data_IF_101706461433
#
_entry.id   IF_101706461433
#
_cell.length_a   1.000
_cell.length_b   1.000
_cell.length_c   1.000
_cell.angle_alpha   90.00
_cell.angle_beta   90.00
_cell.angle_gamma   90.00
#
_symmetry.space_group_name_H-M   'P 1'
#
loop_
_entity.id
_entity.type
_entity.pdbx_description
1 polymer ?
#
# COMPACT_ATOMS: atom_id res chain seq x y z
N UNK A 1 2.09 6.82 -17.47
CA UNK A 1 1.41 7.55 -16.27
C UNK A 1 0.10 8.72 -16.31
N UNK A 2 -0.52 8.84 -15.58
CA UNK A 2 -2.18 9.64 -15.78
C UNK A 2 -1.96 10.31 -14.40
N UNK A 3 -1.23 10.13 -13.29
CA UNK A 3 -0.94 11.12 -12.25
C UNK A 3 -0.83 12.35 -12.59
N UNK A 4 -2.14 13.44 -11.85
CA UNK A 4 -2.27 14.89 -12.24
C UNK A 4 -1.47 15.29 -10.89
N UNK A 5 -2.08 15.34 -9.61
CA UNK A 5 -1.86 15.94 -8.87
C UNK A 5 -1.98 15.20 -7.57
N UNK A 6 -1.80 15.95 -6.27
CA UNK A 6 -1.66 15.26 -4.87
C UNK A 6 -2.83 16.05 -4.35
N UNK A 7 -4.22 15.93 -4.23
CA UNK A 7 -5.35 16.43 -3.21
C UNK A 7 -5.63 15.77 -2.47
N UNK A 8 -5.57 17.50 -1.02
CA UNK A 8 -6.17 16.74 0.30
C UNK A 8 -7.35 16.68 0.80
N UNK A 9 -7.41 15.44 1.37
CA UNK A 9 -8.75 14.50 1.34
C UNK A 9 -9.88 15.52 2.47
N UNK A 10 -9.37 16.75 2.80
CA UNK A 10 -10.28 17.71 3.64
C UNK A 10 -10.27 19.15 2.88
N UNK A 11 -9.83 19.58 2.70
CA UNK A 11 -9.30 20.71 2.42
C UNK A 11 -9.48 21.13 0.63
N UNK A 12 -9.02 20.19 -0.33
CA UNK A 12 -9.07 19.82 -1.39
C UNK A 12 -7.43 21.18 -1.95
N UNK A 13 -6.60 21.30 -1.21
CA UNK A 13 -5.77 21.63 -1.42
C UNK A 13 -4.32 20.77 -2.34
N UNK A 14 -4.15 21.36 -3.13
CA UNK A 14 -3.60 20.81 -4.33
C UNK A 14 -2.35 20.42 -3.44
N UNK A 15 -1.38 19.84 -4.07
CA UNK A 15 0.15 19.50 -3.88
C UNK A 15 0.72 18.79 -5.02
N UNK A 16 1.68 18.68 -5.58
CA UNK A 16 3.05 18.55 -6.66
C UNK A 16 3.10 17.01 -5.55
N UNK A 17 3.30 15.81 -7.25
CA UNK A 17 3.18 14.73 -6.42
C UNK A 17 4.60 14.44 -7.09
N UNK A 18 5.86 15.19 -7.20
CA UNK A 18 7.10 15.16 -7.75
C UNK A 18 8.00 15.33 -6.44
N UNK A 19 7.65 15.29 -5.39
CA UNK A 19 8.50 15.36 -4.70
C UNK A 19 7.64 14.21 -3.35
N UNK A 20 9.05 14.02 -2.39
CA UNK A 20 8.28 13.24 -1.35
C UNK A 20 8.12 13.43 -0.13
N UNK A 21 6.61 13.93 -0.49
CA UNK A 21 5.83 14.14 0.53
C UNK A 21 4.68 13.46 1.46
N UNK A 22 4.32 13.76 2.85
CA UNK A 22 3.44 12.84 3.89
C UNK A 22 2.30 13.68 4.00
N UNK A 23 1.72 14.36 4.39
CA UNK A 23 0.61 15.31 4.70
C UNK A 23 0.19 16.54 3.86
N UNK A 24 -0.94 16.64 4.11
CA UNK A 24 -0.89 18.22 3.25
C UNK A 24 -0.10 19.23 4.46
N UNK A 25 0.40 19.95 3.68
CA UNK A 25 1.24 21.39 4.18
C UNK A 25 0.02 22.07 4.78
N UNK A 26 -0.97 22.75 4.40
CA UNK A 26 -1.86 23.69 5.63
C UNK A 26 -2.36 22.89 6.34
N UNK A 27 -3.53 21.88 6.47
CA UNK A 27 -4.40 21.37 7.76
C UNK A 27 -3.33 19.80 7.96
N UNK A 28 -2.46 19.11 7.36
CA UNK A 28 -1.54 17.95 8.12
C UNK A 28 -2.66 16.54 7.73
N UNK A 29 -3.64 16.81 6.89
CA UNK A 29 -4.65 15.66 6.43
C UNK A 29 -3.98 14.55 5.58
N UNK A 30 -4.28 13.52 5.22
CA UNK A 30 -3.97 13.27 4.08
C UNK A 30 -4.54 13.20 2.83
N UNK A 31 -3.14 12.85 2.11
CA UNK A 31 -3.22 12.80 0.59
C UNK A 31 -3.51 11.99 -0.49
N UNK A 32 -4.50 12.03 -1.67
CA UNK A 32 -4.87 11.68 -2.51
C UNK A 32 -4.56 11.69 -3.62
N UNK A 33 -3.90 10.52 -4.53
CA UNK A 33 -3.08 10.61 -5.93
C UNK A 33 -4.31 11.06 -7.15
N UNK A 34 -4.46 11.80 -7.68
CA UNK A 34 -5.32 12.68 -8.21
C UNK A 34 -5.29 12.08 -9.94
N UNK A 35 -5.92 10.75 -10.31
CA UNK A 35 -5.55 10.27 -11.62
C UNK A 35 -6.57 10.30 -12.80
N UNK A 36 -5.81 10.77 -14.06
CA UNK A 36 -6.75 10.92 -14.80
C UNK A 36 -7.03 10.24 -15.61
N UNK A 37 -8.72 10.16 -15.29
CA UNK A 37 -9.10 8.55 -15.31
C UNK A 37 -9.94 8.38 -16.87
N UNK A 38 -10.03 9.55 -18.23
CA UNK A 38 -10.23 9.66 -19.13
C UNK A 38 -9.45 9.31 -20.00
N UNK A 39 -8.09 9.46 -19.33
CA UNK A 39 -6.90 9.08 -20.32
C UNK A 39 -6.27 7.86 -19.70
N UNK A 40 -6.75 7.64 -18.94
CA UNK A 40 -6.14 6.47 -18.65
C UNK A 40 -6.99 4.92 -19.40
N UNK A 41 -8.17 5.43 -19.02
CA UNK A 41 -9.13 4.61 -19.77
C UNK A 41 -9.00 4.24 -21.17
N UNK A 42 -8.17 5.09 -22.02
CA UNK A 42 -8.17 4.76 -23.44
C UNK A 42 -6.78 3.58 -23.30
N UNK A 43 -6.23 3.51 -22.62
CA UNK A 43 -4.83 1.89 -22.33
C UNK A 43 -5.61 1.14 -21.51
N UNK A 44 -6.36 1.39 -20.04
CA UNK A 44 -6.45 0.33 -19.54
C UNK A 44 -8.16 -0.31 -19.98
N UNK A 45 -8.17 -1.09 -21.06
CA UNK A 45 -9.46 -1.62 -21.72
C UNK A 45 -9.17 -3.14 -21.08
N UNK A 46 -10.45 -3.92 -21.14
CA UNK A 46 -10.82 -5.39 -20.93
C UNK A 46 -10.30 -6.27 -21.49
N UNK A 47 -10.19 -6.16 -22.78
CA UNK A 47 -8.93 -6.93 -23.97
C UNK A 47 -7.36 -6.83 -23.72
N UNK A 48 -7.35 -5.33 -23.55
CA UNK A 48 -5.64 -4.73 -22.94
C UNK A 48 -5.31 -5.51 -21.39
N UNK A 49 -6.01 -5.87 -20.84
CA UNK A 49 -6.05 -6.63 -19.05
C UNK A 49 -6.15 -7.81 -19.42
N UNK A 50 -6.63 -8.85 -20.49
CA UNK A 50 -7.03 -10.02 -20.50
C UNK A 50 -5.56 -11.04 -21.06
N UNK A 51 -4.21 -10.09 -21.66
CA UNK A 51 -3.22 -10.56 -22.03
C UNK A 51 -2.09 -9.80 -21.01
N UNK A 52 -2.47 -9.36 -20.55
CA UNK A 52 -1.43 -8.84 -19.01
C UNK A 52 -1.07 -9.79 -18.16
N UNK A 53 0.10 -9.66 -17.39
CA UNK A 53 0.32 -10.78 -16.05
C UNK A 53 -0.86 -10.46 -15.17
N UNK A 54 -0.88 -11.68 -14.61
CA UNK A 54 -1.74 -11.41 -13.16
C UNK A 54 -0.61 -11.16 -11.94
N UNK A 55 -0.59 -9.51 -11.96
CA UNK A 55 -0.06 -8.69 -10.73
C UNK A 55 -0.42 -7.56 -10.66
N UNK A 56 -0.62 -7.02 -9.82
CA UNK A 56 -0.96 -5.44 -8.83
C UNK A 56 -0.94 -4.33 -10.40
N UNK A 57 0.33 -4.59 -10.58
CA UNK A 57 0.90 -3.77 -11.29
C UNK A 57 0.47 -3.75 -12.77
N UNK A 58 -0.41 -4.74 -13.56
CA UNK A 58 -1.71 -4.89 -14.36
C UNK A 58 -2.23 -3.85 -14.54
N UNK A 59 -2.92 -2.99 -13.47
CA UNK A 59 -3.75 -1.63 -13.63
C UNK A 59 -2.34 -0.61 -13.52
N UNK A 60 -1.27 -0.48 -14.09
CA UNK A 60 -0.50 0.37 -14.37
C UNK A 60 -1.13 1.96 -14.47
N UNK A 61 -1.71 1.87 -15.42
CA UNK A 61 -2.68 3.14 -16.21
C UNK A 61 -3.22 3.77 -14.84
N UNK A 62 -3.39 3.35 -13.74
CA UNK A 62 -4.43 4.15 -12.79
C UNK A 62 -3.46 4.17 -11.47
N UNK A 63 -2.17 3.90 -11.84
CA UNK A 63 -1.33 3.82 -10.15
C UNK A 63 -0.29 4.99 -10.40
N UNK A 64 0.36 5.56 -9.42
CA UNK A 64 1.03 6.65 -9.40
C UNK A 64 2.44 6.60 -10.24
N UNK A 65 3.36 5.51 -10.22
CA UNK A 65 4.59 5.31 -10.85
C UNK A 65 4.55 5.73 -12.35
N UNK A 66 5.27 6.52 -12.68
CA UNK A 66 6.25 6.35 -14.11
C UNK A 66 6.10 5.36 -14.54
N UNK A 67 5.86 5.66 -16.30
CA UNK A 67 5.70 4.33 -17.21
C UNK A 67 7.08 3.74 -17.78
N UNK A 68 8.36 4.58 -17.07
CA UNK A 68 9.62 3.78 -17.46
C UNK A 68 10.36 3.70 -16.14
N UNK A 69 9.79 3.63 -15.11
CA UNK A 69 10.20 3.41 -13.82
C UNK A 69 9.72 1.87 -13.68
N UNK A 70 10.41 1.30 -13.59
CA UNK A 70 10.57 -0.26 -13.02
C UNK A 70 9.72 -0.62 -11.50
N UNK A 71 8.41 -1.17 -11.32
CA UNK A 71 8.05 -1.24 -9.75
C UNK A 71 8.66 -2.32 -8.97
N UNK A 72 8.67 -2.18 -7.84
CA UNK A 72 9.12 -2.32 -6.49
C UNK A 72 8.14 -3.55 -6.60
N UNK A 73 7.80 -4.61 -6.78
CA UNK A 73 7.53 -5.83 -7.02
C UNK A 73 8.03 -7.54 -6.25
N UNK A 74 6.82 -7.75 -5.54
CA UNK A 74 7.06 -9.14 -5.03
C UNK A 74 5.92 -10.39 -5.61
N UNK A 75 5.36 -9.73 -6.59
CA UNK A 75 4.56 -10.30 -7.55
C UNK A 75 2.79 -10.51 -6.56
N UNK A 76 2.89 -9.57 -5.44
CA UNK A 76 1.46 -9.37 -5.33
C UNK A 76 0.02 -9.13 -6.26
N UNK A 77 -0.85 -9.31 -5.63
CA UNK A 77 -2.02 -9.25 -6.57
C UNK A 77 -2.75 -10.75 -7.01
N UNK A 78 -3.67 -10.73 -8.00
CA UNK A 78 -4.03 -11.89 -8.92
C UNK A 78 -4.45 -12.80 -7.93
N UNK A 79 -4.91 -12.91 -6.54
CA UNK A 79 -5.22 -13.03 -5.37
C UNK A 79 -6.39 -14.02 -5.75
N UNK A 80 -6.52 -15.22 -4.97
CA UNK A 80 -7.74 -16.01 -5.58
C UNK A 80 -8.86 -15.22 -4.85
N UNK A 81 -10.14 -15.75 -5.48
CA UNK A 81 -11.59 -15.29 -5.29
C UNK A 81 -12.40 -16.90 -5.22
N UNK A 82 -12.49 -17.10 -4.08
CA UNK A 82 -12.78 -18.77 -3.51
C UNK A 82 -14.41 -18.35 -3.23
N UNK A 83 -15.24 -19.64 -3.90
CA UNK A 83 -16.55 -19.61 -3.48
C UNK A 83 -16.60 -20.08 -1.99
N UNK A 84 -17.59 -19.88 -1.13
CA UNK A 84 -17.81 -20.67 0.25
C UNK A 84 -19.12 -21.48 -0.04
N UNK A 85 -19.00 -22.52 -0.53
CA UNK A 85 -20.50 -22.99 -1.22
C UNK A 85 -21.14 -23.95 0.37
N UNK A 86 -20.21 -23.95 1.36
CA UNK A 86 -21.00 -24.81 2.58
C UNK A 86 -20.80 -23.48 3.71
N UNK A 87 -20.65 -22.47 3.35
CA UNK A 87 -21.23 -21.57 4.28
C UNK A 87 -22.35 -20.86 5.17
N UNK A 88 -22.91 -20.70 4.08
CA UNK A 88 -24.66 -20.50 3.72
C UNK A 88 -25.53 -20.82 2.56
N UNK A 89 -26.30 -21.60 2.55
CA UNK A 89 -26.86 -22.75 1.30
C UNK A 89 -27.75 -21.83 0.66
N UNK A 90 -27.86 -20.53 1.42
CA UNK A 90 -29.05 -19.93 0.50
C UNK A 90 -28.14 -18.45 0.14
N UNK A 91 -26.94 -18.22 0.45
CA UNK A 91 -26.59 -17.00 -0.32
C UNK A 91 -24.65 -17.64 -0.91
N UNK A 92 -24.63 -16.86 -2.36
CA UNK A 92 -23.56 -16.80 -2.86
C UNK A 92 -22.68 -16.09 -2.36
N UNK A 93 -22.10 -17.24 -1.31
CA UNK A 93 -20.64 -16.12 -0.47
C UNK A 93 -19.29 -16.33 -1.12
N UNK A 94 -18.54 -15.28 -1.57
CA UNK A 94 -17.42 -15.57 -2.05
C UNK A 94 -16.01 -14.80 -1.04
N UNK A 95 -15.02 -15.20 -1.10
CA UNK A 95 -13.78 -14.66 -0.14
C UNK A 95 -12.74 -14.71 -1.12
N UNK A 96 -12.71 -12.95 -1.12
CA UNK A 96 -11.23 -12.37 -1.84
C UNK A 96 -10.16 -13.02 -1.00
N UNK A 97 -9.33 -13.81 -1.42
CA UNK A 97 -8.35 -13.92 -0.31
C UNK A 97 -6.69 -14.08 -0.58
N UNK A 98 -6.78 -12.53 0.37
CA UNK A 98 -5.41 -11.70 0.39
C UNK A 98 -4.36 -11.99 1.14
N UNK A 99 -4.62 -13.37 1.84
CA UNK A 99 -3.59 -14.11 2.41
C UNK A 99 -2.22 -14.74 1.46
N UNK A 100 -2.75 -14.75 0.32
CA UNK A 100 -1.69 -15.31 -0.83
C UNK A 100 -0.49 -14.41 -0.99
N UNK A 101 -0.57 -12.98 -0.58
CA UNK A 101 0.20 -11.90 -0.81
C UNK A 101 1.23 -12.77 -0.63
N UNK A 102 2.34 -12.10 -0.78
CA UNK A 102 3.88 -12.50 -0.71
C UNK A 102 4.25 -12.26 0.66
N UNK A 103 3.39 -11.12 1.55
CA UNK A 103 3.81 -10.73 3.10
C UNK A 103 2.34 -11.74 3.75
N UNK A 104 1.63 -12.12 3.10
CA UNK A 104 1.04 -13.27 3.47
C UNK A 104 -0.51 -11.66 4.31
N UNK A 105 -0.45 -10.78 3.55
CA UNK A 105 -1.50 -10.04 3.91
C UNK A 105 -1.61 -8.95 2.69
N UNK A 106 -3.30 -8.31 2.88
CA UNK A 106 -3.47 -6.85 1.75
C UNK A 106 -2.12 -5.83 1.35
N UNK A 107 -1.82 -5.76 2.73
CA UNK A 107 -0.55 -4.88 2.94
C UNK A 107 0.33 -4.80 1.72
N UNK A 108 0.54 -5.76 0.96
CA UNK A 108 1.76 -5.94 0.04
C UNK A 108 1.31 -5.38 -1.10
N UNK A 109 0.00 -5.04 -1.33
CA UNK A 109 -0.79 -4.09 -2.60
C UNK A 109 -0.35 -2.65 -2.16
N UNK A 110 -0.42 -2.30 -1.26
CA UNK A 110 -0.33 -0.71 -0.97
C UNK A 110 0.95 -0.27 -0.20
N UNK A 111 2.77 -1.17 0.20
CA UNK A 111 3.53 -1.51 -0.37
C UNK A 111 4.46 -0.78 -1.33
N UNK A 112 3.78 -2.20 -2.53
CA UNK A 112 4.79 -2.11 -3.83
C UNK A 112 4.68 -0.47 -3.86
N UNK A 113 3.78 -0.09 -3.81
CA UNK A 113 3.27 1.11 -4.33
C UNK A 113 4.07 2.59 -3.98
N UNK A 114 3.24 2.14 -2.49
CA UNK A 114 4.35 3.04 -1.90
C UNK A 114 6.00 3.17 -2.11
N UNK A 115 6.40 1.93 -1.38
CA UNK A 115 7.93 1.91 -1.41
C UNK A 115 8.38 2.06 -3.11
N UNK A 116 7.87 1.96 -4.19
CA UNK A 116 8.05 2.45 -5.78
C UNK A 116 8.27 3.56 -5.82
N UNK A 117 6.83 4.37 -5.26
CA UNK A 117 6.87 6.12 -5.56
C UNK A 117 7.94 6.71 -4.42
N UNK A 118 8.52 5.85 -3.09
CA UNK A 118 9.43 6.81 -2.34
C UNK A 118 10.67 6.03 -2.74
N UNK A 119 11.24 4.90 -3.40
CA UNK A 119 12.46 5.55 -3.89
C UNK A 119 12.26 6.06 -5.18
N UNK A 120 11.60 6.01 -6.32
CA UNK A 120 11.74 6.80 -7.57
C UNK A 120 11.84 8.39 -6.95
N UNK A 121 11.34 9.13 -5.99
CA UNK A 121 11.35 10.40 -5.47
C UNK A 121 12.53 10.16 -4.42
N UNK A 122 13.41 9.77 -4.44
CA UNK A 122 14.69 9.33 -3.86
C UNK A 122 15.03 9.20 -2.41
N UNK A 123 13.67 8.74 -1.58
CA UNK A 123 13.89 8.32 -0.15
C UNK A 123 14.85 7.22 -0.39
N UNK A 124 16.11 7.34 0.14
CA UNK A 124 16.61 6.21 1.05
C UNK A 124 16.68 5.44 2.49
N UNK A 125 15.98 6.08 3.24
CA UNK A 125 15.42 5.37 4.43
C UNK A 125 13.69 5.40 4.43
N UNK A 126 13.42 4.14 5.51
CA UNK A 126 11.77 4.52 5.45
C UNK A 126 11.64 4.25 6.87
N UNK A 127 10.35 4.64 7.83
CA UNK A 127 10.25 4.53 8.92
C UNK A 127 8.69 4.84 9.04
N UNK A 128 8.12 3.32 9.65
CA UNK A 128 7.29 3.31 10.34
C UNK A 128 6.67 2.73 11.37
N UNK A 129 5.38 3.14 12.19
CA UNK A 129 4.91 2.72 13.46
C UNK A 129 4.20 1.65 13.23
N UNK A 130 4.78 0.28 13.53
CA UNK A 130 3.43 -1.15 13.32
C UNK A 130 4.15 -2.43 13.96
N UNK A 131 3.02 -2.77 14.60
CA UNK A 131 3.41 -3.55 15.54
C UNK A 131 2.77 -4.98 14.98
N UNK A 132 2.25 -5.12 13.22
CA UNK A 132 1.96 -6.27 12.45
C UNK A 132 2.13 -6.34 11.30
N UNK A 133 1.60 -6.35 10.07
CA UNK A 133 1.49 -6.89 8.76
C UNK A 133 1.86 -5.61 8.30
N UNK A 134 1.89 -4.43 8.74
CA UNK A 134 2.31 -3.22 7.94
C UNK A 134 3.68 -2.77 7.87
N UNK A 135 4.39 -3.33 9.08
CA UNK A 135 6.09 -3.50 9.64
C UNK A 135 6.58 -4.77 8.50
N UNK A 136 6.04 -5.99 8.31
CA UNK A 136 6.50 -7.10 7.89
C UNK A 136 6.49 -6.80 6.51
N UNK A 137 5.53 -6.00 5.88
CA UNK A 137 5.32 -5.81 4.26
C UNK A 137 6.39 -4.35 3.84
N UNK A 138 6.29 -3.63 4.79
CA UNK A 138 7.45 -2.38 4.60
C UNK A 138 9.00 -2.89 4.61
N UNK A 139 9.32 -4.07 5.44
CA UNK A 139 10.82 -4.73 5.71
C UNK A 139 10.61 -5.84 4.41
N UNK A 140 9.99 -6.15 3.88
CA UNK A 140 9.90 -7.14 3.11
C UNK A 140 10.00 -6.20 1.55
N UNK A 141 9.44 -5.43 1.29
CA UNK A 141 9.08 -4.56 0.03
C UNK A 141 10.69 -3.34 0.15
N UNK A 142 10.93 -2.81 1.20
CA UNK A 142 12.22 -1.64 1.65
C UNK A 142 14.09 -3.22 1.35
N UNK A 143 13.41 -4.25 1.53
CA UNK A 143 14.54 -5.01 1.18
C UNK A 143 14.53 -5.39 0.29
N UNK A 144 13.73 -5.67 -0.60
CA UNK A 144 13.37 -5.45 -2.35
C UNK A 144 14.23 -4.34 -3.04
N UNK A 145 13.56 -3.24 -2.49
CA UNK A 145 14.05 -2.15 -2.92
C UNK A 145 15.43 -1.80 -2.59
N UNK A 146 16.22 -2.16 -1.70
CA UNK A 146 17.48 -2.11 -1.61
C UNK A 146 17.96 -0.71 -0.61
N UNK A 147 16.04 -0.66 0.35
CA UNK A 147 16.45 0.88 1.32
C UNK A 147 16.30 0.74 2.60
N UNK A 148 17.05 1.39 3.59
CA UNK A 148 16.62 1.35 4.68
C UNK A 148 15.59 0.89 5.52
N UNK A 149 15.08 0.38 6.27
CA UNK A 149 13.78 0.48 6.91
C UNK A 149 13.75 0.54 8.39
N UNK A 150 13.03 1.14 8.95
CA UNK A 150 13.07 1.38 10.56
C UNK A 150 11.91 1.35 10.76
N UNK A 151 11.15 0.07 11.57
CA UNK A 151 10.36 0.26 12.61
C UNK A 151 10.25 0.14 14.02
N UNK A 152 9.08 1.01 14.02
CA UNK A 152 9.04 1.32 15.37
C UNK A 152 7.71 1.17 16.15
N UNK A 153 7.82 -0.07 17.03
CA UNK A 153 6.91 -0.92 17.95
C UNK A 153 7.16 -0.79 18.87
N UNK A 154 5.64 -0.98 19.65
CA UNK A 154 5.73 -1.33 21.03
C UNK A 154 6.24 -2.63 22.01
N UNK A 155 7.05 -2.61 23.17
CA UNK A 155 7.83 -3.58 23.67
C UNK A 155 6.87 -4.95 24.06
N UNK A 156 5.33 -4.92 23.72
CA UNK A 156 4.34 -6.20 24.10
C UNK A 156 4.24 -6.83 22.62
N UNK A 157 4.72 -5.74 21.33
CA UNK A 157 4.59 -6.19 19.81
C UNK A 157 4.59 -8.24 19.57
N UNK A 158 4.06 -8.59 19.72
CA UNK A 158 4.00 -9.95 19.59
C UNK A 158 5.44 -10.51 18.53
N UNK A 159 5.89 -11.24 19.13
CA UNK A 159 7.89 -11.79 18.86
C UNK A 159 7.60 -12.15 17.62
N UNK A 160 6.40 -12.55 16.85
CA UNK A 160 6.71 -13.32 15.56
C UNK A 160 6.38 -11.88 14.42
N UNK A 161 6.40 -10.90 14.85
CA UNK A 161 6.26 -9.54 14.02
C UNK A 161 7.42 -8.93 14.30
N UNK A 162 8.27 -9.13 15.00
CA UNK A 162 9.58 -8.59 15.62
C UNK A 162 10.73 -9.05 14.76
N UNK A 163 10.40 -10.74 15.24
CA UNK A 163 11.25 -11.62 14.17
C UNK A 163 11.10 -11.39 12.67
N UNK A 164 10.25 -11.37 11.91
CA UNK A 164 9.65 -10.98 10.60
C UNK A 164 10.29 -10.01 10.36
N UNK A 165 10.43 -8.73 10.53
CA UNK A 165 10.99 -7.63 10.33
C UNK A 165 12.41 -7.52 10.22
N UNK A 166 13.18 -8.09 11.30
CA UNK A 166 14.52 -8.34 11.86
C UNK A 166 15.04 -9.27 10.56
N UNK A 167 14.18 -10.28 10.24
CA UNK A 167 14.85 -11.50 9.36
C UNK A 167 14.42 -10.94 8.00
N UNK A 168 14.17 -9.41 7.79
CA UNK A 168 13.63 -9.21 6.23
C UNK A 168 14.70 -8.00 6.19
N UNK A 169 15.74 -7.85 7.28
CA UNK A 169 16.62 -7.07 7.12
C UNK A 169 16.44 -5.22 8.11
N UNK A 170 14.77 -5.17 8.50
CA UNK A 170 14.58 -3.94 9.00
C UNK A 170 14.94 -3.40 10.49
N UNK A 171 15.90 -2.43 11.05
CA UNK A 171 16.10 -1.81 12.06
C UNK A 171 14.89 -1.97 13.27
N UNK A 172 14.58 -2.54 14.32
CA UNK A 172 13.77 -2.80 14.63
C UNK A 172 13.33 -1.68 15.89
N UNK A 173 13.12 -0.63 16.30
CA UNK A 173 13.23 -0.02 17.60
C UNK A 173 12.21 -0.87 18.64
N UNK A 174 12.20 -1.49 19.91
CA UNK A 174 11.11 -1.47 20.83
C UNK A 174 10.75 -0.20 22.09
N UNK A 175 9.61 0.04 21.58
CA UNK A 175 9.32 1.53 22.32
C UNK A 175 8.72 0.79 24.05
N UNK A 176 8.75 1.01 24.91
CA UNK A 176 7.78 1.14 26.20
C UNK A 176 6.67 2.16 26.02
N UNK A 177 5.52 1.92 25.38
CA UNK A 177 4.41 2.27 24.97
C UNK A 177 3.61 1.95 24.19
N UNK A 178 2.69 2.58 23.33
CA UNK A 178 1.61 2.68 22.40
C UNK A 178 2.03 2.93 21.05
N UNK A 179 1.59 2.22 19.97
CA UNK A 179 2.03 2.82 18.64
C UNK A 179 1.80 3.89 18.30
N UNK A 180 1.08 5.10 19.18
CA UNK A 180 1.20 6.65 18.91
C UNK A 180 2.35 6.78 19.64
N UNK A 181 3.19 6.37 20.05
CA UNK A 181 4.37 7.08 20.76
C UNK A 181 5.20 6.54 20.23
N UNK A 182 5.41 5.01 19.03
CA UNK A 182 6.21 4.64 18.25
C UNK A 182 5.65 5.78 17.46
N UNK A 183 4.87 5.96 16.72
CA UNK A 183 4.63 7.54 15.40
C UNK A 183 5.17 8.82 16.03
N UNK A 184 5.20 8.97 17.05
CA UNK A 184 5.95 10.44 17.39
C UNK A 184 7.38 10.69 17.79
N UNK A 185 8.04 8.81 18.19
CA UNK A 185 9.35 8.67 18.30
C UNK A 185 9.74 9.26 16.44
N UNK A 186 9.21 8.87 15.75
CA UNK A 186 9.69 8.61 14.33
C UNK A 186 9.40 9.91 13.63
N UNK A 187 7.95 11.29 14.64
CA UNK A 187 7.85 12.40 14.00
C UNK A 187 8.79 13.19 14.11
N UNK A 188 9.61 13.06 15.45
CA UNK A 188 10.53 13.44 16.81
C UNK A 188 11.87 13.83 15.78
N UNK A 189 12.13 12.81 14.50
CA UNK A 189 13.48 12.27 14.20
C UNK A 189 13.83 12.43 12.82
N UNK A 190 12.76 12.01 12.05
CA UNK A 190 12.66 11.81 10.66
C UNK A 190 13.42 13.09 9.88
N UNK A 191 13.72 14.13 10.26
CA UNK A 191 14.36 14.98 9.80
C UNK A 191 15.65 14.77 10.17
N UNK A 192 16.05 14.42 11.19
CA UNK A 192 17.38 14.35 11.56
C UNK A 192 18.06 13.11 10.88
N UNK A 193 17.58 11.86 11.01
CA UNK A 193 17.57 10.80 10.82
C UNK A 193 17.56 10.53 9.37
N UNK A 194 16.87 11.13 8.31
CA UNK A 194 16.48 11.00 6.88
C UNK A 194 15.65 10.05 6.67
N UNK A 195 14.57 10.00 7.49
CA UNK A 195 13.38 9.23 7.29
C UNK A 195 12.68 9.26 6.50
N UNK A 196 11.96 9.07 5.37
CA UNK A 196 10.51 8.80 4.72
C UNK A 196 9.75 8.13 5.53
N UNK A 197 8.10 9.04 5.94
CA UNK A 197 7.47 8.60 7.38
C UNK A 197 6.27 7.21 6.47
N UNK A 198 6.39 6.48 6.33
CA UNK A 198 5.54 5.40 6.05
C UNK A 198 4.40 4.91 6.81
N UNK A 199 4.35 5.75 7.64
CA UNK A 199 2.91 5.69 8.56
C UNK A 199 1.55 5.55 7.76
N UNK A 200 0.81 4.59 8.01
CA UNK A 200 -0.71 4.72 7.65
C UNK A 200 -1.24 6.11 7.69
N UNK A 201 -1.70 6.29 6.13
CA UNK A 201 -2.15 7.74 5.69
C UNK A 201 -1.23 8.97 5.98
N UNK A 202 -0.22 8.79 6.12
CA UNK A 202 0.63 9.63 5.91
C UNK A 202 1.32 10.15 4.87
N UNK A 203 1.64 8.86 3.89
CA UNK A 203 2.27 8.55 2.37
C UNK A 203 1.08 8.30 1.78
N UNK A 204 0.88 8.77 0.42
CA UNK A 204 -0.46 9.34 -0.48
C UNK A 204 -0.62 8.48 -0.95
N UNK A 205 0.42 7.04 -1.53
CA UNK A 205 0.56 6.16 -2.66
C UNK A 205 0.11 4.98 -1.86
N UNK A 206 -0.32 4.49 -0.64
CA UNK A 206 -0.44 3.40 -0.26
C UNK A 206 -2.06 2.75 -1.06
N UNK A 207 -2.78 3.97 -0.42
CA UNK A 207 -4.31 3.96 -1.27
C UNK A 207 -4.20 3.33 -2.88
N UNK A 208 -3.80 3.62 -3.41
CA UNK A 208 -3.09 3.67 -4.54
C UNK A 208 -3.22 2.16 -5.23
N UNK A 209 -2.26 1.27 -4.17
CA UNK A 209 -1.93 0.11 -4.66
C UNK A 209 -3.50 -0.81 -3.80
N UNK A 210 -3.86 -0.69 -2.91
CA UNK A 210 -5.06 -1.23 -1.92
C UNK A 210 -6.52 -0.75 -2.91
N UNK A 211 -6.48 0.12 -3.79
CA UNK A 211 -7.78 -0.03 -4.36
C UNK A 211 -7.77 -0.78 -5.86
N UNK A 212 -6.57 -1.04 -6.06
CA UNK A 212 -6.79 -2.41 -7.34
C UNK A 212 -6.89 -3.99 -6.86
N UNK A 213 -7.69 -3.77 -5.46
CA UNK A 213 -8.56 -4.91 -4.79
C UNK A 213 -10.03 -4.98 -5.29
N UNK A 214 -9.93 -3.22 -5.79
CA UNK A 214 -11.38 -3.23 -6.46
C UNK A 214 -11.67 -3.53 -8.33
N UNK A 215 -10.93 -3.33 -8.55
CA UNK A 215 -10.50 -3.76 -10.05
C UNK A 215 -10.10 -5.52 -10.45
N UNK A 216 -9.24 -5.22 -9.81
CA UNK A 216 -9.36 -7.29 -9.55
C UNK A 216 -10.68 -8.23 -8.93
N UNK A 217 -11.32 -7.77 -8.27
CA UNK A 217 -12.83 -8.30 -7.68
C UNK A 217 -13.53 -7.99 -8.75
N UNK A 218 -13.78 -6.85 -9.85
CA UNK A 218 -14.36 -6.21 -10.87
C UNK A 218 -14.28 -7.38 -12.12
N UNK A 219 -13.02 -7.33 -12.17
CA UNK A 219 -12.60 -8.61 -13.91
C UNK A 219 -12.90 -10.03 -13.22
N UNK A 220 -12.73 -10.29 -12.05
CA UNK A 220 -12.78 -12.33 -11.66
C UNK A 220 -14.04 -12.33 -11.55
N UNK A 221 -15.09 -11.30 -11.49
CA UNK A 221 -16.19 -11.52 -11.37
C UNK A 221 -17.40 -10.94 -12.84
N UNK A 222 -16.08 -10.98 -13.95
CA UNK A 222 -16.64 -10.53 -15.24
C UNK A 222 -17.32 -9.27 -15.32
N UNK A 223 -17.12 -8.11 -14.69
CA UNK A 223 -17.54 -7.13 -14.64
C UNK A 223 -18.56 -6.75 -13.84
N UNK A 224 -19.34 -7.87 -13.15
CA UNK A 224 -20.48 -7.57 -13.08
C UNK A 224 -20.26 -7.81 -11.10
N UNK A 225 -19.85 -7.03 -10.47
CA UNK A 225 -19.54 -6.59 -9.10
C UNK A 225 -20.83 -7.28 -8.36
N UNK A 226 -20.89 -8.10 -7.06
CA UNK A 226 -21.51 -8.46 -6.19
C UNK A 226 -22.21 -7.67 -5.65
N UNK A 227 -23.73 -7.82 -5.17
CA UNK A 227 -24.88 -6.58 -4.70
C UNK A 227 -23.95 -6.21 -3.15
N UNK A 228 -23.29 -6.87 -3.01
CA UNK A 228 -22.57 -6.70 -0.82
C UNK A 228 -21.10 -6.80 -1.21
N UNK A 229 -20.12 -5.97 -0.65
CA UNK A 229 -19.16 -6.64 0.08
C UNK A 229 -18.50 -6.07 1.39
N UNK A 230 -18.60 -7.27 1.60
CA UNK A 230 -18.16 -6.95 3.31
C UNK A 230 -16.52 -6.79 3.28
N UNK A 231 -15.86 -5.81 4.08
CA UNK A 231 -14.48 -5.25 3.90
C UNK A 231 -14.79 -4.77 5.18
N UNK A 232 -13.26 -5.77 6.11
CA UNK A 232 -13.40 -5.18 7.55
C UNK A 232 -12.44 -4.22 7.15
N UNK A 233 -12.47 -3.11 8.15
CA UNK A 233 -11.75 -2.14 8.42
C UNK A 233 -11.59 -2.24 10.18
N UNK A 234 -9.88 -1.85 8.96
CA UNK A 234 -8.92 -2.22 10.51
C UNK A 234 -7.34 -1.84 9.94
N UNK A 235 -6.82 -0.83 10.36
CA UNK A 235 -5.57 -1.00 9.92
C UNK A 235 -4.95 0.00 8.70
#
# INVERSE_FOLDING_TARGET
MFLKHLECSACGLHHEWSRLQNVCLSCQKPLFAIVDLAAASRTLTREALATREKSLWRYRAVLPLPDNVEPISLGEGGTPLLRARKFAADLDVWIKDESLNPTQSFKARGMSVAVSMAKYLGATKLAAPSAGNAGGALAAYAARAGLEAHIFMPSDTPRANVIECRELGAHVTLIDGLITDCGAEIARRKAKDGWFDMSTLKEPYRVEGKKTLGYELAEQCEWQLPDVILYPTGG
#
